data_IF_689882598336
#
_entry.id   IF_689882598336
#
_cell.length_a   1.000
_cell.length_b   1.000
_cell.length_c   1.000
_cell.angle_alpha   90.00
_cell.angle_beta   90.00
_cell.angle_gamma   90.00
#
_symmetry.space_group_name_H-M   'P 1'
#
loop_
_entity.id
_entity.type
_entity.pdbx_description
1 polymer ?
#
# COMPACT_ATOMS: atom_id res chain seq x y z
N UNK A 1 -2.47 -22.40 9.17
CA UNK A 1 -1.70 -21.26 9.25
C UNK A 1 0.10 -21.74 8.34
N UNK A 2 -0.03 -21.93 7.31
CA UNK A 2 1.15 -22.49 6.41
C UNK A 2 1.53 -21.23 5.67
N UNK A 3 2.73 -20.85 5.87
CA UNK A 3 3.81 -19.69 5.96
C UNK A 3 4.00 -19.77 4.02
N UNK A 4 3.73 -18.18 3.75
CA UNK A 4 4.29 -18.07 2.29
C UNK A 4 5.83 -17.64 2.76
N UNK A 5 7.06 -17.91 3.18
CA UNK A 5 8.18 -17.64 3.72
C UNK A 5 8.69 -19.02 2.97
N UNK A 6 8.54 -19.69 2.69
CA UNK A 6 8.71 -20.83 1.30
C UNK A 6 9.43 -20.58 0.37
N UNK A 7 9.21 -19.12 0.05
CA UNK A 7 9.98 -18.66 -1.54
C UNK A 7 10.48 -17.19 -1.38
N UNK A 8 10.24 -16.82 -0.13
CA UNK A 8 11.31 -15.60 0.18
C UNK A 8 12.91 -15.61 -0.19
N UNK A 9 13.18 -14.70 -1.01
CA UNK A 9 14.57 -14.46 -1.23
C UNK A 9 15.16 -13.50 0.19
N UNK A 10 16.59 -13.97 0.98
CA UNK A 10 16.64 -12.95 1.82
C UNK A 10 17.18 -11.89 1.28
N UNK A 11 17.22 -11.58 0.12
CA UNK A 11 17.78 -10.15 -0.55
C UNK A 11 17.13 -9.01 -0.91
N UNK A 12 15.35 -9.59 -0.23
CA UNK A 12 14.46 -8.79 0.05
C UNK A 12 14.25 -7.77 0.99
N UNK A 13 15.35 -8.13 1.79
CA UNK A 13 15.06 -7.48 3.80
C UNK A 13 15.03 -7.91 4.40
N UNK A 14 14.61 -7.63 5.69
CA UNK A 14 14.27 -8.28 6.94
C UNK A 14 12.62 -8.74 6.70
N UNK A 15 12.23 -9.67 6.83
CA UNK A 15 10.86 -9.69 7.30
C UNK A 15 9.83 -9.29 8.71
N UNK A 16 9.43 -8.88 8.43
CA UNK A 16 8.19 -7.80 10.02
C UNK A 16 7.15 -8.90 10.07
N UNK A 17 6.87 -8.93 10.77
CA UNK A 17 5.57 -9.81 11.50
C UNK A 17 4.72 -8.98 11.37
N UNK A 18 3.40 -9.19 11.02
CA UNK A 18 2.22 -8.71 10.80
C UNK A 18 1.24 -9.71 11.46
N UNK A 19 0.71 -8.90 12.62
CA UNK A 19 -0.65 -10.02 13.48
C UNK A 19 -1.75 -10.11 12.73
N UNK A 20 -2.01 -11.62 12.77
CA UNK A 20 -3.93 -11.25 11.98
C UNK A 20 -4.98 -10.41 11.96
N UNK A 21 -5.57 -10.11 11.14
CA UNK A 21 -6.51 -9.43 11.08
C UNK A 21 -5.96 -7.71 11.82
N UNK A 22 -4.99 -7.16 11.14
CA UNK A 22 -4.46 -5.90 11.66
C UNK A 22 -4.00 -4.82 10.93
N UNK A 23 -5.27 -4.29 10.12
CA UNK A 23 -5.16 -3.84 9.13
C UNK A 23 -4.13 -2.06 8.68
N UNK A 24 -4.72 -1.78 10.24
CA UNK A 24 -4.23 -0.39 10.95
C UNK A 24 -2.24 -0.68 11.04
N UNK A 25 -2.02 -1.85 11.00
CA UNK A 25 -0.41 -1.97 11.36
C UNK A 25 0.17 -2.11 9.93
N UNK A 26 -0.71 -2.20 8.59
CA UNK A 26 -0.41 -2.59 7.46
C UNK A 26 -0.34 -1.29 6.83
N UNK A 27 1.02 -0.65 6.48
CA UNK A 27 1.38 1.09 5.71
C UNK A 27 0.37 1.35 4.59
N UNK A 28 0.49 -0.70 3.42
CA UNK A 28 -0.25 -0.35 2.12
C UNK A 28 -1.64 -0.06 2.59
N UNK A 29 -2.18 -0.15 3.33
CA UNK A 29 -4.00 -0.48 3.80
C UNK A 29 -5.00 1.49 3.47
N UNK A 30 -3.53 2.56 4.13
CA UNK A 30 -3.82 3.70 3.88
C UNK A 30 -3.35 4.05 2.42
N UNK A 31 -2.55 3.57 1.52
CA UNK A 31 -2.80 4.31 0.08
C UNK A 31 -3.65 3.53 -0.59
N UNK A 32 -3.79 2.05 -0.45
CA UNK A 32 -4.97 1.81 -1.14
C UNK A 32 -6.58 2.42 -0.85
N UNK A 33 -6.97 2.69 0.50
CA UNK A 33 -7.90 3.22 0.79
C UNK A 33 -8.10 4.69 0.09
N UNK A 34 -6.76 5.32 0.52
CA UNK A 34 -6.57 6.97 -0.78
C UNK A 34 -6.86 6.27 -2.27
N UNK A 35 -6.01 5.97 -2.60
CA UNK A 35 -5.98 5.25 -3.85
C UNK A 35 -7.35 4.66 -4.78
N UNK A 36 -8.07 3.67 -4.45
CA UNK A 36 -9.53 2.94 -3.93
C UNK A 36 -10.58 4.71 -3.99
N UNK A 37 -10.39 5.41 -3.49
CA UNK A 37 -10.85 6.62 -3.08
C UNK A 37 -11.07 7.78 -4.63
N UNK A 38 -9.67 8.11 -4.94
CA UNK A 38 -9.71 9.01 -6.37
C UNK A 38 -10.11 7.50 -7.57
N UNK A 39 -9.98 6.49 -7.90
CA UNK A 39 -10.09 5.73 -8.54
C UNK A 39 -12.28 5.86 -8.85
N UNK A 40 -12.57 5.44 -7.46
CA UNK A 40 -14.28 5.63 -7.63
C UNK A 40 -14.77 6.90 -8.00
N UNK A 41 -13.88 8.31 -7.73
CA UNK A 41 -14.27 9.40 -8.24
C UNK A 41 -13.93 9.77 -9.74
N UNK A 42 -13.17 9.02 -10.46
CA UNK A 42 -13.10 9.24 -11.75
C UNK A 42 -13.86 7.97 -12.41
N UNK A 43 -14.26 6.95 -12.01
CA UNK A 43 -15.48 6.11 -12.26
C UNK A 43 -14.90 5.34 -13.88
N UNK A 44 -13.93 5.34 -14.22
CA UNK A 44 -13.29 4.33 -15.33
C UNK A 44 -13.96 3.26 -15.37
N UNK A 45 -14.31 2.95 -17.02
CA UNK A 45 -15.28 1.55 -16.96
C UNK A 45 -14.93 1.14 -18.24
N UNK A 46 -13.21 1.02 -18.24
CA UNK A 46 -12.37 0.29 -19.25
C UNK A 46 -10.87 -0.33 -18.67
N UNK A 47 -10.56 -1.50 -18.38
CA UNK A 47 -9.47 -1.99 -17.70
C UNK A 47 -8.07 -0.88 -18.59
N UNK A 48 -8.24 -0.69 -19.59
CA UNK A 48 -6.86 0.10 -20.29
C UNK A 48 -6.63 1.45 -19.61
N UNK A 49 -8.04 2.14 -19.62
CA UNK A 49 -8.02 3.48 -19.61
C UNK A 49 -7.54 3.42 -17.45
N UNK A 50 -8.71 2.59 -16.80
CA UNK A 50 -8.23 2.10 -15.44
C UNK A 50 -6.55 2.21 -14.96
N UNK A 51 -5.86 1.10 -15.97
CA UNK A 51 -4.25 1.20 -15.76
C UNK A 51 -3.96 2.91 -15.57
N UNK A 52 -3.95 3.42 -16.81
CA UNK A 52 -3.52 4.28 -17.14
C UNK A 52 -3.59 5.31 -16.03
N UNK A 53 -4.98 5.49 -15.46
CA UNK A 53 -5.38 6.33 -14.62
C UNK A 53 -4.98 5.64 -13.27
N UNK A 54 -4.20 4.89 -12.99
CA UNK A 54 -3.64 4.30 -11.44
C UNK A 54 -2.01 4.93 -11.63
N UNK A 55 -1.62 4.45 -12.79
CA UNK A 55 -0.11 5.36 -13.38
C UNK A 55 -0.22 6.66 -12.65
N UNK A 56 -0.97 7.73 -13.13
CA UNK A 56 -1.57 9.02 -12.95
C UNK A 56 -1.61 9.35 -11.61
N UNK A 57 -2.55 9.07 -10.72
CA UNK A 57 -3.02 8.73 -9.68
C UNK A 57 -1.45 8.37 -8.79
N UNK A 58 -0.92 8.09 -9.07
CA UNK A 58 0.38 7.54 -8.17
C UNK A 58 1.61 8.65 -7.82
N UNK A 59 1.14 9.57 -8.64
CA UNK A 59 1.92 11.06 -8.72
C UNK A 59 1.12 12.10 -7.63
N UNK A 60 0.24 11.56 -7.00
CA UNK A 60 -0.44 12.14 -6.21
C UNK A 60 -0.32 12.20 -4.86
N UNK A 61 0.55 11.02 -4.74
CA UNK A 61 1.03 10.36 -3.12
C UNK A 61 2.62 11.33 -3.23
N UNK A 62 3.01 12.12 -1.92
CA UNK A 62 3.72 12.77 -1.59
C UNK A 62 4.99 12.20 -1.12
N UNK A 63 5.92 12.15 -0.82
CA UNK A 63 6.98 11.27 -0.10
C UNK A 63 6.55 11.53 1.10
N UNK A 64 6.16 12.67 1.86
CA UNK A 64 6.26 13.28 3.31
C UNK A 64 4.91 12.45 3.42
N UNK A 65 3.66 12.06 2.84
CA UNK A 65 2.64 11.81 2.80
C UNK A 65 3.07 9.89 3.24
N UNK A 66 3.98 9.05 2.34
CA UNK A 66 4.35 7.98 2.57
C UNK A 66 4.93 7.62 3.52
N UNK A 67 5.60 8.69 3.85
CA UNK A 67 6.17 8.45 5.31
C UNK A 67 5.63 8.25 6.56
N UNK A 68 4.30 9.40 6.32
CA UNK A 68 3.25 9.39 7.40
C UNK A 68 2.43 7.95 7.39
N UNK A 69 2.28 7.36 6.12
CA UNK A 69 1.74 5.96 6.60
C UNK A 69 2.50 4.90 7.81
N UNK A 70 4.00 4.94 7.30
CA UNK A 70 4.43 3.90 8.20
C UNK A 70 4.79 4.26 9.66
N UNK A 71 4.65 6.17 9.89
CA UNK A 71 4.27 6.41 10.99
C UNK A 71 3.07 6.08 12.06
N UNK A 72 1.70 6.35 11.08
CA UNK A 72 0.64 5.58 11.59
C UNK A 72 0.42 4.27 11.82
N UNK A 73 1.28 3.21 11.06
CA UNK A 73 1.53 2.12 11.44
C UNK A 73 2.30 1.57 11.91
N UNK A 74 2.63 2.58 12.85
CA UNK A 74 4.06 2.00 13.93
C UNK A 74 5.42 1.25 13.27
N UNK A 75 5.96 2.12 12.17
CA UNK A 75 7.12 1.34 11.95
C UNK A 75 8.01 2.14 11.48
N UNK A 76 7.75 3.42 11.93
CA UNK A 76 8.91 4.46 12.08
C UNK A 76 8.25 5.67 13.31
N UNK A 77 9.37 6.80 13.49
CA UNK A 77 9.03 7.62 14.50
C UNK A 77 9.27 9.28 14.26
N UNK A 78 8.54 9.98 14.46
CA UNK A 78 8.87 11.73 13.78
C UNK A 78 9.81 11.97 14.53
#
# INVERSE_FOLDING_TARGET
>A
MRWVSQGLNPSYGPLIFLPPYSPDLNPIEQVFAKLKHLLRKDAERNIEATWKRIGALLDKFSPTECANYFVNSRYAST
#
